data_IF_683679288050
#
_entry.id   IF_683679288050
#
_cell.length_a   1.000
_cell.length_b   1.000
_cell.length_c   1.000
_cell.angle_alpha   90.00
_cell.angle_beta   90.00
_cell.angle_gamma   90.00
#
_symmetry.space_group_name_H-M   'P 1'
#
loop_
_entity.id
_entity.type
_entity.pdbx_description
1 polymer ?
#
# COMPACT_ATOMS: atom_id res chain seq x y z
N UNK A 1 62.33 -1.24 -30.88
CA UNK A 1 61.28 -0.94 -29.82
C UNK A 1 59.96 -0.09 -30.78
N UNK A 2 59.10 -0.82 -31.32
CA UNK A 2 58.12 -0.56 -31.97
C UNK A 2 57.20 0.98 -31.63
N UNK A 3 56.76 1.78 -32.31
CA UNK A 3 55.57 2.59 -32.04
C UNK A 3 54.30 2.23 -32.16
N UNK A 4 54.11 0.74 -32.13
CA UNK A 4 53.02 -0.07 -31.47
C UNK A 4 52.56 0.03 -30.36
N UNK A 5 53.04 0.01 -29.38
CA UNK A 5 52.48 -0.06 -28.21
C UNK A 5 52.09 1.32 -27.57
N UNK A 6 52.59 2.34 -27.88
CA UNK A 6 52.83 3.29 -27.75
C UNK A 6 51.13 3.85 -27.91
N UNK A 7 50.55 3.67 -29.06
CA UNK A 7 49.35 4.06 -29.52
C UNK A 7 48.27 3.06 -29.05
N UNK A 8 48.79 1.47 -28.65
CA UNK A 8 47.39 0.93 -27.80
C UNK A 8 47.07 1.71 -26.71
N UNK A 9 48.43 2.04 -25.93
CA UNK A 9 48.39 2.57 -24.53
C UNK A 9 47.51 4.14 -24.68
N UNK A 10 47.86 4.65 -25.65
CA UNK A 10 46.91 6.06 -25.32
C UNK A 10 45.71 5.46 -25.84
N UNK A 11 45.18 4.65 -26.63
CA UNK A 11 43.72 4.65 -27.68
C UNK A 11 43.05 3.71 -26.30
N UNK A 12 43.75 3.10 -25.01
CA UNK A 12 42.87 2.50 -23.58
C UNK A 12 42.88 3.53 -22.97
N UNK A 13 43.81 4.40 -22.86
CA UNK A 13 43.88 5.78 -21.72
C UNK A 13 42.80 6.22 -22.53
N UNK A 14 42.39 6.59 -23.70
CA UNK A 14 41.22 7.72 -24.41
C UNK A 14 40.09 7.04 -24.24
N UNK A 15 39.96 5.47 -23.89
CA UNK A 15 38.76 4.90 -23.82
C UNK A 15 38.23 4.79 -22.58
N UNK A 16 38.70 5.07 -22.00
CA UNK A 16 39.19 4.73 -20.21
C UNK A 16 38.85 6.14 -19.73
N UNK A 17 39.36 6.84 -20.52
CA UNK A 17 38.99 8.69 -20.17
C UNK A 17 37.57 8.68 -20.44
N UNK A 18 37.32 8.21 -21.94
CA UNK A 18 35.83 8.68 -22.51
C UNK A 18 34.67 7.90 -21.66
N UNK A 19 35.13 6.80 -20.97
CA UNK A 19 34.23 6.06 -20.13
C UNK A 19 34.14 7.23 -19.05
N UNK A 20 34.91 7.18 -18.39
CA UNK A 20 35.09 7.85 -16.91
C UNK A 20 34.42 9.34 -17.02
N UNK A 21 34.64 10.32 -18.07
CA UNK A 21 34.18 11.65 -18.90
C UNK A 21 32.29 11.68 -19.47
N UNK A 22 32.41 10.26 -19.93
CA UNK A 22 30.78 10.06 -19.84
C UNK A 22 29.80 9.51 -18.63
N UNK A 23 30.43 9.20 -18.12
CA UNK A 23 30.14 8.87 -16.71
C UNK A 23 29.88 10.31 -16.12
N UNK A 24 30.99 11.06 -15.86
CA UNK A 24 31.10 12.67 -14.87
C UNK A 24 29.70 13.01 -15.78
N UNK A 25 29.12 13.15 -17.00
CA UNK A 25 28.51 13.98 -18.10
C UNK A 25 27.60 14.13 -17.24
N UNK A 26 26.79 12.64 -16.99
CA UNK A 26 25.34 12.17 -16.47
C UNK A 26 25.18 12.73 -15.22
N UNK A 27 26.02 13.22 -14.31
CA UNK A 27 25.77 14.04 -13.04
C UNK A 27 25.16 15.52 -13.18
N UNK A 28 25.52 16.38 -14.41
CA UNK A 28 25.72 17.33 -14.54
C UNK A 28 24.12 17.42 -15.83
N UNK A 29 23.23 18.79 -15.35
CA UNK A 29 21.99 19.13 -16.40
C UNK A 29 22.65 19.37 -17.10
N UNK A 30 22.36 18.41 -18.81
CA UNK A 30 22.30 18.49 -20.31
C UNK A 30 21.21 19.01 -20.94
N UNK A 31 20.89 19.93 -21.80
CA UNK A 31 19.39 20.33 -22.11
C UNK A 31 18.96 19.62 -22.69
N UNK A 32 17.54 19.07 -22.32
CA UNK A 32 16.78 18.14 -23.30
C UNK A 32 17.06 16.84 -22.39
N UNK A 33 17.36 16.64 -21.09
CA UNK A 33 17.48 15.84 -19.98
C UNK A 33 16.52 15.73 -18.90
N UNK A 34 16.33 14.44 -18.23
CA UNK A 34 15.61 14.01 -17.03
C UNK A 34 16.52 13.70 -15.85
N UNK A 35 16.10 14.04 -14.64
CA UNK A 35 16.29 13.80 -13.70
C UNK A 35 15.72 12.85 -12.75
N UNK A 36 16.54 11.79 -12.38
CA UNK A 36 16.04 10.97 -11.14
C UNK A 36 17.11 10.91 -10.39
N UNK A 37 16.27 10.01 -9.12
CA UNK A 37 16.57 9.91 -8.05
C UNK A 37 17.88 9.67 -7.33
N UNK A 38 18.61 9.08 -8.44
CA UNK A 38 20.06 8.69 -8.30
C UNK A 38 20.79 10.05 -9.09
N UNK A 39 20.54 11.15 -9.10
CA UNK A 39 21.69 12.10 -9.51
C UNK A 39 21.58 12.52 -10.97
N UNK A 40 21.04 11.69 -11.73
CA UNK A 40 21.47 11.08 -13.22
C UNK A 40 20.57 12.12 -13.73
N UNK A 41 20.90 12.80 -14.86
CA UNK A 41 20.37 13.19 -16.02
C UNK A 41 20.52 12.53 -17.47
N UNK A 42 19.34 12.13 -18.18
CA UNK A 42 18.98 11.46 -18.96
C UNK A 42 17.97 11.63 -19.99
N UNK A 43 18.32 11.48 -21.36
CA UNK A 43 17.79 11.58 -22.64
C UNK A 43 16.16 10.89 -22.27
N UNK A 44 15.23 11.58 -22.96
CA UNK A 44 13.43 11.00 -21.96
C UNK A 44 13.44 9.24 -22.56
N UNK A 45 13.75 9.01 -23.54
CA UNK A 45 14.08 7.12 -24.41
C UNK A 45 14.43 6.27 -22.58
N UNK A 46 15.68 7.19 -22.23
CA UNK A 46 16.56 5.94 -21.53
C UNK A 46 15.99 6.29 -19.97
N UNK A 47 15.69 7.91 -20.11
CA UNK A 47 15.11 7.81 -18.45
C UNK A 47 13.62 7.09 -18.12
N UNK A 48 13.11 6.70 -19.38
CA UNK A 48 11.47 6.29 -19.39
C UNK A 48 11.83 4.55 -18.98
N UNK A 49 12.78 4.01 -19.74
CA UNK A 49 13.13 2.89 -19.60
C UNK A 49 13.93 2.41 -17.95
N UNK A 50 14.51 3.14 -17.80
CA UNK A 50 14.88 2.73 -16.27
C UNK A 50 14.29 2.96 -14.80
N UNK A 51 13.47 4.36 -15.82
CA UNK A 51 12.40 4.52 -14.21
C UNK A 51 10.84 3.59 -14.27
N UNK A 52 10.61 2.82 -15.61
CA UNK A 52 9.73 1.84 -15.84
C UNK A 52 10.68 0.56 -14.63
N UNK A 53 11.81 0.06 -15.21
CA UNK A 53 12.46 -1.06 -14.92
C UNK A 53 12.50 -0.75 -13.10
N UNK A 54 13.00 0.31 -12.70
CA UNK A 54 12.46 0.95 -11.20
C UNK A 54 11.13 0.73 -10.68
N UNK A 55 10.15 0.85 -11.27
CA UNK A 55 9.13 0.73 -11.02
C UNK A 55 8.64 -0.87 -10.62
N UNK A 56 9.27 -1.35 -11.35
CA UNK A 56 9.17 -2.50 -11.66
C UNK A 56 9.38 -3.14 -10.05
N UNK A 57 10.93 -2.86 -9.98
CA UNK A 57 12.01 -3.37 -8.58
C UNK A 57 11.26 -3.06 -7.48
N UNK A 58 10.25 -1.72 -7.66
CA UNK A 58 9.89 -1.17 -6.51
C UNK A 58 8.20 -2.25 -5.98
N UNK A 59 8.41 -3.00 -6.60
CA UNK A 59 6.91 -4.26 -6.81
C UNK A 59 7.28 -4.68 -5.76
N UNK A 60 6.20 -5.08 -4.71
CA UNK A 60 6.07 -6.06 -3.68
C UNK A 60 6.28 -7.84 -4.28
N UNK A 61 6.74 -8.71 -3.39
CA UNK A 61 6.84 -9.98 -4.27
C UNK A 61 5.56 -10.37 -3.87
N UNK A 62 4.26 -10.16 -3.40
CA UNK A 62 3.14 -10.59 -4.06
C UNK A 62 2.64 -10.36 -4.81
N UNK A 63 3.27 -9.03 -5.58
CA UNK A 63 2.31 -8.81 -6.37
C UNK A 63 2.86 -10.03 -8.28
N UNK A 64 3.97 -10.86 -7.66
CA UNK A 64 4.44 -11.48 -8.21
C UNK A 64 4.14 -13.38 -8.72
N UNK A 65 3.39 -13.84 -9.91
CA UNK A 65 3.14 -15.51 -9.66
C UNK A 65 4.56 -16.00 -9.10
N UNK A 66 4.46 -17.29 -8.62
CA UNK A 66 5.44 -18.10 -7.82
C UNK A 66 6.66 -17.63 -9.44
N UNK A 67 7.89 -17.65 -8.29
CA UNK A 67 8.78 -17.78 -9.07
C UNK A 67 8.97 -16.78 -10.45
N UNK A 68 8.26 -15.66 -10.62
CA UNK A 68 8.23 -15.40 -12.11
C UNK A 68 8.96 -13.97 -12.20
N UNK A 69 9.33 -13.28 -10.82
CA UNK A 69 9.58 -12.17 -10.58
C UNK A 69 11.05 -11.77 -11.10
N UNK A 70 11.20 -11.02 -12.22
CA UNK A 70 12.12 -10.69 -12.98
C UNK A 70 13.01 -9.81 -12.14
N UNK A 71 14.20 -9.65 -12.52
CA UNK A 71 15.89 -9.27 -12.14
C UNK A 71 15.83 -8.38 -12.61
N UNK A 72 16.20 -7.07 -11.55
CA UNK A 72 16.50 -6.05 -11.99
C UNK A 72 17.97 -5.73 -12.85
N UNK A 73 18.33 -5.39 -13.73
CA UNK A 73 19.66 -5.44 -13.89
C UNK A 73 19.99 -3.87 -14.45
N UNK A 74 21.45 -3.94 -14.48
CA UNK A 74 21.93 -2.63 -15.47
C UNK A 74 21.74 -2.12 -16.38
N UNK A 75 21.21 -1.34 -16.43
CA UNK A 75 20.84 -0.53 -17.81
C UNK A 75 19.65 -0.40 -17.89
N UNK A 76 18.85 -0.94 -16.56
CA UNK A 76 17.06 -0.68 -16.79
C UNK A 76 16.85 -1.60 -17.72
N UNK A 77 17.33 -3.16 -17.35
CA UNK A 77 16.66 -4.31 -18.07
C UNK A 77 16.25 -5.24 -16.87
N UNK A 78 14.78 -5.59 -17.49
CA UNK A 78 14.20 -6.96 -16.30
C UNK A 78 14.84 -8.35 -16.66
N UNK A 79 15.43 -9.21 -16.04
CA UNK A 79 16.10 -10.23 -16.48
C UNK A 79 15.33 -11.44 -16.16
N UNK A 80 15.08 -12.45 -16.78
CA UNK A 80 15.13 -13.89 -15.54
C UNK A 80 16.09 -14.84 -15.20
N UNK A 81 16.36 -14.72 -13.94
CA UNK A 81 17.17 -15.51 -13.28
C UNK A 81 18.21 -14.34 -13.22
N UNK A 82 19.75 -14.49 -13.44
CA UNK A 82 20.51 -13.31 -13.40
C UNK A 82 20.69 -12.69 -14.33
N UNK A 83 21.92 -11.59 -14.37
CA UNK A 83 21.56 -10.03 -15.69
C UNK A 83 22.08 -11.20 -17.02
N UNK A 84 22.54 -12.23 -16.95
CA UNK A 84 23.18 -12.96 -18.07
C UNK A 84 22.11 -13.73 -19.14
N UNK A 85 20.86 -14.01 -18.16
CA UNK A 85 20.20 -14.63 -19.37
C UNK A 85 18.87 -14.02 -19.89
N UNK A 86 17.49 -14.18 -20.79
CA UNK A 86 16.77 -13.59 -20.89
C UNK A 86 16.44 -11.97 -20.71
N UNK A 87 16.41 -11.08 -21.45
CA UNK A 87 16.31 -9.74 -20.74
C UNK A 87 15.37 -9.07 -21.59
N UNK A 88 14.20 -7.96 -20.77
CA UNK A 88 13.37 -7.37 -21.54
C UNK A 88 13.84 -6.25 -21.47
N UNK A 89 13.00 -4.86 -21.70
CA UNK A 89 13.29 -3.46 -21.93
C UNK A 89 11.77 -3.22 -21.85
N UNK A 90 11.25 -2.40 -20.51
CA UNK A 90 10.17 -2.22 -20.46
C UNK A 90 9.60 -0.82 -20.79
N UNK A 91 8.59 -0.51 -21.36
CA UNK A 91 7.86 0.50 -21.94
C UNK A 91 6.98 0.79 -21.04
N UNK A 92 5.95 -0.06 -20.34
CA UNK A 92 5.01 0.37 -19.43
C UNK A 92 3.59 0.20 -20.04
N UNK A 93 3.46 -0.26 -21.04
CA UNK A 93 2.40 -0.61 -21.80
C UNK A 93 2.00 -1.73 -22.20
N UNK A 94 1.02 -2.22 -23.09
CA UNK A 94 0.35 -3.34 -23.59
C UNK A 94 1.33 -4.12 -24.68
N UNK A 95 2.51 -3.30 -25.03
CA UNK A 95 3.94 -3.88 -25.49
C UNK A 95 4.72 -4.75 -25.04
N UNK A 96 4.37 -5.16 -23.64
CA UNK A 96 5.15 -5.46 -22.49
C UNK A 96 4.53 -7.17 -22.13
N UNK A 97 4.36 -7.45 -22.64
CA UNK A 97 3.15 -8.94 -22.46
C UNK A 97 3.62 -9.51 -21.68
N UNK A 98 5.38 -10.16 -22.13
CA UNK A 98 5.77 -10.71 -21.19
C UNK A 98 6.34 -9.99 -20.11
N UNK A 99 6.77 -9.36 -19.80
CA UNK A 99 6.72 -8.36 -18.13
C UNK A 99 5.23 -8.66 -17.44
N UNK A 100 4.10 -7.99 -18.17
CA UNK A 100 2.43 -8.36 -17.62
C UNK A 100 2.60 -9.42 -17.19
N UNK A 101 2.80 -10.74 -18.05
CA UNK A 101 2.27 -12.28 -17.34
C UNK A 101 3.06 -12.24 -16.24
N UNK A 102 4.02 -11.94 -15.60
CA UNK A 102 4.69 -11.81 -14.58
C UNK A 102 3.64 -11.73 -13.23
N UNK A 103 2.77 -10.63 -13.36
CA UNK A 103 2.16 -10.51 -12.49
C UNK A 103 0.84 -10.89 -12.21
N UNK A 104 0.74 -11.66 -10.59
CA UNK A 104 -0.75 -11.95 -10.66
C UNK A 104 -2.18 -11.83 -10.61
N UNK A 105 -2.18 -10.84 -10.82
CA UNK A 105 -3.44 -10.24 -11.06
C UNK A 105 -3.37 -8.31 -11.94
N UNK A 106 -4.02 -8.38 -12.33
CA UNK A 106 -4.36 -7.09 -13.01
C UNK A 106 -3.83 -5.48 -12.91
N UNK A 107 -4.61 -5.82 -11.62
CA UNK A 107 -4.11 -4.73 -10.43
C UNK A 107 -2.82 -4.49 -10.30
N UNK A 108 -2.25 -5.19 -10.13
CA UNK A 108 -0.39 -4.96 -10.02
C UNK A 108 0.11 -4.62 -11.48
N UNK A 109 0.05 -4.74 -12.34
CA UNK A 109 0.33 -4.43 -13.81
C UNK A 109 -0.47 -3.28 -14.02
N UNK A 110 -2.06 -2.66 -13.68
CA UNK A 110 -1.76 -1.20 -13.65
C UNK A 110 -1.53 -0.20 -13.18
N UNK A 111 -0.57 -0.92 -11.61
CA UNK A 111 0.09 0.12 -10.81
C UNK A 111 1.27 0.38 -11.18
N UNK A 112 1.68 -1.13 -11.78
CA UNK A 112 3.24 -0.98 -12.99
C UNK A 112 3.35 0.09 -13.74
N UNK A 113 1.90 -0.24 -14.68
CA UNK A 113 1.71 1.15 -16.15
C UNK A 113 1.71 2.42 -15.35
N UNK A 114 1.09 2.16 -14.45
CA UNK A 114 0.51 3.84 -13.89
C UNK A 114 1.97 4.62 -13.25
N UNK A 115 2.79 3.58 -12.33
CA UNK A 115 4.32 4.09 -11.97
C UNK A 115 5.03 4.64 -13.58
N UNK A 116 4.97 4.26 -14.64
CA UNK A 116 5.62 4.42 -15.67
C UNK A 116 5.47 5.06 -16.37
N UNK A 117 3.44 5.41 -16.44
CA UNK A 117 3.27 6.93 -16.79
C UNK A 117 3.81 7.93 -16.21
N UNK A 118 3.57 8.14 -14.90
CA UNK A 118 3.69 9.28 -14.09
C UNK A 118 4.91 9.96 -14.32
N UNK A 119 5.97 8.46 -14.28
CA UNK A 119 7.98 8.89 -14.65
C UNK A 119 7.63 9.81 -16.21
N UNK A 120 6.95 9.27 -17.35
CA UNK A 120 6.95 9.49 -18.37
C UNK A 120 6.57 11.37 -18.20
N UNK A 121 5.90 11.23 -17.68
CA UNK A 121 5.02 12.69 -17.15
C UNK A 121 5.81 13.30 -16.89
N UNK A 122 6.18 13.21 -15.64
CA UNK A 122 7.40 14.00 -14.77
C UNK A 122 8.73 14.37 -16.10
N UNK A 123 9.13 13.32 -16.44
CA UNK A 123 10.46 13.90 -17.53
C UNK A 123 9.61 15.15 -18.39
N UNK A 124 8.43 14.95 -19.16
CA UNK A 124 7.63 16.05 -19.90
C UNK A 124 7.53 17.05 -19.58
N UNK A 125 7.03 17.24 -17.80
CA UNK A 125 7.04 18.08 -17.35
C UNK A 125 8.56 19.38 -16.83
N UNK A 126 9.32 18.37 -16.64
CA UNK A 126 10.89 19.07 -16.44
C UNK A 126 11.37 19.38 -18.04
N UNK A 127 11.09 19.01 -19.28
CA UNK A 127 11.53 19.71 -20.30
C UNK A 127 10.44 21.12 -20.56
N UNK A 128 9.18 20.69 -20.51
CA UNK A 128 8.48 21.48 -20.41
C UNK A 128 9.41 22.97 -19.64
N UNK A 129 9.09 22.74 -18.20
CA UNK A 129 9.47 24.15 -17.05
C UNK A 129 11.11 24.53 -17.79
N UNK A 130 11.91 23.80 -18.39
CA UNK A 130 12.93 23.90 -18.90
C UNK A 130 12.95 25.24 -20.18
N UNK A 131 12.05 24.75 -20.97
CA UNK A 131 11.73 25.84 -22.05
C UNK A 131 11.28 27.18 -21.19
N UNK A 132 10.45 27.17 -20.41
CA UNK A 132 9.98 28.22 -19.44
C UNK A 132 10.74 28.97 -18.76
N UNK A 133 12.24 28.51 -18.42
CA UNK A 133 13.31 29.22 -17.85
C UNK A 133 14.00 29.58 -18.43
N UNK A 134 13.90 29.54 -19.79
CA UNK A 134 14.76 29.94 -20.80
C UNK A 134 14.49 32.02 -21.14
N UNK A 135 12.84 31.84 -20.81
CA UNK A 135 12.27 32.85 -20.49
C UNK A 135 12.03 33.74 -19.32
N UNK A 136 11.63 32.91 -17.87
CA UNK A 136 11.77 33.71 -16.78
C UNK A 136 13.08 33.32 -15.90
N UNK A 137 13.67 34.13 -15.54
CA UNK A 137 15.07 33.63 -14.57
C UNK A 137 14.48 33.71 -13.04
N UNK A 138 14.41 32.29 -12.71
CA UNK A 138 14.52 32.22 -11.36
C UNK A 138 15.30 32.61 -10.49
N UNK A 139 15.03 33.30 -9.49
CA UNK A 139 15.42 34.19 -8.53
C UNK A 139 15.56 33.26 -7.35
N UNK A 140 17.27 33.05 -7.04
CA UNK A 140 17.78 32.23 -5.23
C UNK A 140 18.08 31.16 -6.21
N UNK A 141 18.00 29.65 -4.81
CA UNK A 141 18.83 28.58 -4.93
C UNK A 141 17.72 27.82 -4.56
N UNK A 142 17.61 27.09 -5.92
CA UNK A 142 16.43 26.39 -5.65
C UNK A 142 17.11 24.68 -5.98
N UNK A 143 16.31 23.58 -5.43
CA UNK A 143 16.67 22.29 -5.70
C UNK A 143 15.93 21.99 -6.98
N UNK A 144 17.01 20.98 -7.83
CA UNK A 144 16.55 20.76 -9.41
C UNK A 144 15.40 19.53 -9.03
N UNK A 145 14.08 20.05 -9.73
CA UNK A 145 13.42 18.73 -10.14
C UNK A 145 13.76 17.74 -10.33
N UNK A 146 13.04 16.76 -9.85
CA UNK A 146 13.74 15.35 -9.69
C UNK A 146 12.32 14.13 -9.67
N UNK A 147 12.69 12.87 -10.37
CA UNK A 147 11.61 12.00 -10.00
C UNK A 147 12.71 11.04 -9.10
N UNK A 148 11.88 11.02 -8.02
CA UNK A 148 12.11 10.56 -6.96
C UNK A 148 12.06 8.75 -6.76
N UNK A 149 11.30 7.86 -8.13
CA UNK A 149 10.94 6.75 -7.97
C UNK A 149 9.84 6.40 -7.97
N UNK A 150 8.81 7.55 -7.09
CA UNK A 150 7.50 7.51 -6.95
C UNK A 150 6.80 8.39 -7.23
N UNK A 151 7.37 9.86 -7.41
CA UNK A 151 6.70 10.97 -7.48
C UNK A 151 7.10 12.58 -8.11
N UNK A 152 6.69 13.17 -9.05
CA UNK A 152 7.61 13.99 -9.40
C UNK A 152 7.63 15.51 -8.45
N UNK A 153 8.89 15.72 -8.37
CA UNK A 153 9.01 17.23 -7.37
C UNK A 153 9.69 18.16 -8.72
N UNK A 154 9.04 19.33 -8.61
CA UNK A 154 9.52 20.58 -9.51
C UNK A 154 10.51 20.80 -8.74
N UNK A 155 11.35 22.04 -9.60
CA UNK A 155 12.45 22.78 -8.70
C UNK A 155 11.71 23.53 -7.36
N UNK A 156 12.22 23.44 -6.62
CA UNK A 156 11.96 23.59 -4.59
C UNK A 156 12.91 25.01 -4.65
N UNK A 157 12.36 25.95 -3.87
CA UNK A 157 12.97 27.20 -3.35
C UNK A 157 13.85 26.28 -2.07
N UNK A 158 15.48 26.91 -1.94
CA UNK A 158 16.46 26.68 -1.23
C UNK A 158 15.34 26.32 0.37
N UNK A 159 15.97 25.45 1.66
CA UNK A 159 15.11 25.85 2.84
C UNK A 159 13.56 25.97 3.03
N UNK A 160 13.33 25.00 1.75
CA UNK A 160 11.73 24.84 2.22
C UNK A 160 11.54 22.82 1.94
N UNK A 161 10.29 22.70 2.23
CA UNK A 161 9.50 21.63 2.22
C UNK A 161 8.50 21.51 1.27
N UNK A 162 8.76 20.58 0.52
CA UNK A 162 7.23 20.26 -0.31
C UNK A 162 6.87 19.18 -0.27
N UNK A 163 5.54 19.25 0.37
CA UNK A 163 4.79 17.93 0.43
C UNK A 163 3.52 17.58 -0.85
N UNK A 164 2.99 16.28 -1.10
CA UNK A 164 2.43 16.11 -2.26
C UNK A 164 1.61 14.91 -1.86
N UNK A 165 0.08 14.79 -2.48
CA UNK A 165 -0.21 12.94 -2.02
C UNK A 165 0.55 12.40 -2.58
N UNK A 166 0.51 11.08 -2.09
CA UNK A 166 0.87 9.54 -2.46
C UNK A 166 0.21 9.13 -3.70
N UNK A 167 0.72 9.10 -4.53
CA UNK A 167 0.33 8.73 -5.81
C UNK A 167 -0.05 7.14 -6.01
N UNK A 168 -0.96 6.63 -6.62
CA UNK A 168 -1.95 5.89 -6.84
C UNK A 168 -1.18 4.53 -6.74
N UNK A 169 -0.27 4.23 -7.78
CA UNK A 169 0.69 3.33 -7.78
C UNK A 169 2.06 2.58 -6.56
N UNK A 170 1.74 4.04 -5.65
CA UNK A 170 2.42 3.56 -3.92
C UNK A 170 1.76 2.02 -3.45
N UNK A 171 0.08 2.57 -3.08
CA UNK A 171 -1.10 1.70 -2.41
C UNK A 171 -0.83 0.50 -3.32
N UNK A 172 -0.08 -1.17 -2.95
CA UNK A 172 0.29 -2.11 -3.52
C UNK A 172 -1.00 -3.14 -2.88
N UNK A 173 -1.30 -3.08 -2.18
CA UNK A 173 -2.09 -3.88 -1.01
C UNK A 173 -3.73 -3.27 -0.79
N UNK A 174 -3.91 -1.94 -0.47
CA UNK A 174 -5.20 -1.36 0.27
C UNK A 174 -5.36 -0.58 -1.17
N UNK A 175 -6.97 -0.33 -1.35
CA UNK A 175 -7.39 0.83 -1.66
C UNK A 175 -7.08 1.95 -1.25
N UNK A 176 -7.05 3.22 -2.32
CA UNK A 176 -6.67 4.39 -1.94
C UNK A 176 -7.40 4.60 -0.25
N UNK A 177 -6.30 5.28 0.53
CA UNK A 177 -6.99 5.15 1.83
C UNK A 177 -8.15 6.27 1.42
N UNK A 178 -9.20 6.43 2.68
CA UNK A 178 -9.95 7.77 2.70
C UNK A 178 -9.59 8.59 3.31
N UNK A 179 -8.37 8.66 3.99
CA UNK A 179 -7.71 10.00 4.41
C UNK A 179 -5.69 9.56 2.87
N UNK A 180 -6.28 11.11 2.49
CA UNK A 180 -4.93 11.20 1.41
C UNK A 180 -3.50 11.15 2.68
N UNK A 181 -3.04 10.54 2.43
CA UNK A 181 -1.46 10.26 2.77
C UNK A 181 -1.07 11.30 2.32
N UNK A 182 0.51 11.83 2.61
CA UNK A 182 1.34 12.77 2.14
C UNK A 182 2.87 12.43 1.69
N UNK A 183 3.60 12.66 1.15
CA UNK A 183 4.81 12.40 0.66
C UNK A 183 5.71 13.78 0.87
N UNK A 184 6.50 13.80 1.84
CA UNK A 184 7.32 15.30 1.96
C UNK A 184 8.87 14.97 1.55
N UNK A 185 9.31 16.10 0.67
CA UNK A 185 10.61 16.15 0.16
C UNK A 185 11.20 17.31 0.99
N UNK A 186 12.47 16.91 1.57
CA UNK A 186 13.29 18.44 2.28
C UNK A 186 14.15 18.99 1.12
N UNK A 187 14.00 20.30 0.55
CA UNK A 187 15.35 21.46 -0.17
C UNK A 187 16.18 21.37 0.81
N UNK A 188 17.60 21.53 1.29
CA UNK A 188 17.94 22.15 1.97
C UNK A 188 18.60 23.60 1.32
N UNK A 189 19.21 24.13 2.52
CA UNK A 189 19.57 25.61 2.50
C UNK A 189 21.10 26.12 1.15
N UNK A 190 21.68 24.70 1.08
CA UNK A 190 22.51 24.82 0.20
C UNK A 190 21.87 23.98 -1.64
N UNK A 191 20.75 24.26 -1.26
CA UNK A 191 20.38 23.93 -2.66
C UNK A 191 20.23 22.84 -2.98
N UNK A 192 20.94 21.47 -2.36
CA UNK A 192 20.34 20.21 -2.76
C UNK A 192 19.00 19.45 -1.84
N UNK A 193 18.67 18.36 -2.70
CA UNK A 193 17.72 17.61 -1.85
C UNK A 193 18.30 16.76 -0.49
N UNK A 194 17.52 16.50 0.53
CA UNK A 194 17.98 16.31 2.01
C UNK A 194 18.58 14.49 1.32
N UNK A 195 19.76 14.53 1.87
CA UNK A 195 20.66 13.14 1.43
C UNK A 195 20.32 12.32 3.04
N UNK A 196 19.84 10.78 3.12
CA UNK A 196 20.32 10.00 4.37
C UNK A 196 21.23 8.98 3.89
N UNK A 197 22.14 9.48 5.16
CA UNK A 197 23.35 8.88 5.28
C UNK A 197 22.93 7.03 5.42
N UNK A 198 21.74 7.06 5.71
CA UNK A 198 21.49 5.18 6.07
C UNK A 198 21.39 4.58 4.70
N UNK A 199 20.73 5.35 4.24
CA UNK A 199 19.91 4.73 2.47
C UNK A 199 21.15 5.46 1.67
N UNK A 200 22.39 5.59 1.31
CA UNK A 200 23.32 6.41 0.40
C UNK A 200 22.69 7.31 -0.67
N UNK A 201 21.35 7.76 -0.32
CA UNK A 201 20.45 8.51 -1.53
C UNK A 201 20.01 9.84 -0.87
N UNK A 202 19.22 10.63 -2.03
CA UNK A 202 17.97 11.45 -1.78
C UNK A 202 17.61 10.38 -1.48
N UNK A 203 16.53 11.32 -0.34
CA UNK A 203 15.44 10.68 0.63
C UNK A 203 14.13 11.63 0.25
N UNK A 204 13.20 11.00 0.34
CA UNK A 204 11.30 11.11 0.39
C UNK A 204 11.19 10.50 1.00
N UNK A 205 10.17 11.45 2.22
CA UNK A 205 9.70 10.49 3.44
C UNK A 205 8.21 10.34 2.73
N UNK A 206 8.32 9.22 2.77
CA UNK A 206 6.61 8.53 2.43
C UNK A 206 5.65 8.17 3.93
N UNK A 207 4.76 8.80 4.09
CA UNK A 207 3.83 7.73 4.54
C UNK A 207 3.33 7.06 3.72
N UNK A 208 2.87 7.05 2.61
CA UNK A 208 2.18 5.99 2.01
C UNK A 208 2.51 4.57 2.36
N UNK A 209 1.71 3.82 2.37
CA UNK A 209 1.49 2.24 1.98
C UNK A 209 3.14 0.99 2.88
N UNK A 210 3.03 1.73 4.23
CA UNK A 210 4.23 1.28 4.97
C UNK A 210 3.18 -0.52 5.10
N UNK A 211 3.69 -1.51 4.86
CA UNK A 211 3.31 -2.80 4.66
C UNK A 211 4.02 -3.15 6.46
N UNK A 212 4.75 -2.58 7.17
CA UNK A 212 5.38 -2.30 8.01
C UNK A 212 4.07 -1.70 9.12
N UNK A 213 3.63 -0.59 9.02
CA UNK A 213 2.53 -0.10 9.35
C UNK A 213 1.44 -1.06 9.34
N UNK A 214 0.90 -1.26 8.56
CA UNK A 214 -0.38 -2.05 8.39
C UNK A 214 0.18 -3.69 9.60
N UNK A 215 1.20 -4.42 8.73
CA UNK A 215 1.77 -5.22 10.11
C UNK A 215 1.46 -5.30 11.84
N UNK A 216 2.36 -3.52 12.00
CA UNK A 216 2.26 -3.45 13.73
C UNK A 216 0.51 -2.52 14.21
N UNK A 217 -0.27 -2.37 13.12
CA UNK A 217 -1.04 -2.12 13.81
C UNK A 217 -2.51 -3.37 13.54
N UNK A 218 -2.42 -4.78 13.12
CA UNK A 218 -2.81 -5.80 12.43
C UNK A 218 -2.05 -6.48 13.84
N UNK A 219 -1.07 -6.54 14.42
CA UNK A 219 -0.21 -7.81 15.37
C UNK A 219 -0.92 -6.35 16.54
N UNK A 220 -1.29 -5.31 17.29
CA UNK A 220 -1.70 -4.93 18.02
C UNK A 220 -3.14 -4.72 17.91
N UNK A 221 -4.38 -4.76 17.15
CA UNK A 221 -5.20 -5.31 17.06
C UNK A 221 -5.61 -6.78 17.73
N UNK A 222 -4.63 -7.46 16.90
CA UNK A 222 -5.18 -9.03 17.90
C UNK A 222 -4.56 -9.30 19.40
N UNK A 223 -3.30 -8.43 19.82
CA UNK A 223 -3.04 -8.41 21.19
C UNK A 223 -4.52 -7.60 21.97
N UNK A 224 -4.97 -6.53 21.60
CA UNK A 224 -6.00 -5.96 22.06
C UNK A 224 -7.47 -7.02 22.22
N UNK A 225 -7.83 -7.35 21.13
CA UNK A 225 -9.04 -8.50 20.92
C UNK A 225 -8.72 -9.91 21.48
N UNK A 226 -7.65 -10.25 22.04
CA UNK A 226 -7.04 -11.32 22.84
C UNK A 226 -7.09 -11.17 24.36
N UNK A 227 -6.71 -9.90 24.59
CA UNK A 227 -7.08 -9.26 26.02
C UNK A 227 -8.29 -9.12 26.69
N UNK A 228 -9.29 -8.52 25.41
CA UNK A 228 -10.22 -8.40 26.08
C UNK A 228 -11.54 -9.91 25.69
N UNK A 229 -10.75 -10.84 25.42
CA UNK A 229 -11.51 -12.18 25.41
C UNK A 229 -11.15 -12.85 26.78
N UNK A 230 -9.92 -12.81 27.24
CA UNK A 230 -9.48 -13.12 28.84
C UNK A 230 -9.94 -12.77 29.67
N UNK A 231 -10.37 -11.57 29.59
CA UNK A 231 -11.48 -10.60 30.32
C UNK A 231 -12.90 -11.57 30.05
N UNK A 232 -13.58 -10.82 28.85
CA UNK A 232 -14.74 -11.15 29.14
C UNK A 232 -15.45 -12.69 29.29
N UNK A 233 -14.44 -13.49 28.86
CA UNK A 233 -15.24 -15.36 29.37
C UNK A 233 -15.25 -15.70 30.89
N UNK A 234 -14.25 -15.24 31.44
CA UNK A 234 -14.59 -15.45 32.99
C UNK A 234 -15.77 -14.52 33.96
N UNK A 235 -15.93 -13.31 32.85
CA UNK A 235 -17.26 -12.44 33.25
C UNK A 235 -18.54 -13.08 32.65
N UNK A 236 -18.21 -13.69 31.65
CA UNK A 236 -19.88 -14.74 30.86
C UNK A 236 -20.24 -15.67 32.42
N UNK A 237 -18.95 -16.47 32.27
CA UNK A 237 -19.01 -17.82 33.54
C UNK A 237 -19.19 -17.01 34.66
N UNK A 238 -19.64 -16.27 35.45
CA UNK A 238 -19.74 -15.79 36.80
C UNK A 238 -21.12 -15.59 36.37
N UNK A 239 -21.55 -14.50 35.78
CA UNK A 239 -22.90 -14.44 35.30
C UNK A 239 -24.09 -15.56 34.99
N UNK A 240 -23.24 -16.75 34.40
CA UNK A 240 -23.70 -17.57 34.18
C UNK A 240 -24.55 -18.88 35.20
N UNK A 241 -23.13 -18.67 36.26
CA UNK A 241 -22.69 -19.38 37.29
C UNK A 241 -24.11 -19.13 38.32
N UNK A 242 -23.73 -17.70 38.72
CA UNK A 242 -24.64 -17.31 40.08
C UNK A 242 -26.11 -16.93 39.24
N UNK A 243 -27.26 -18.14 40.20
CA UNK A 243 -28.41 -18.02 39.69
C UNK A 243 -28.88 -16.61 40.39
N UNK A 244 -28.75 -16.44 41.62
CA UNK A 244 -29.30 -14.80 41.87
C UNK A 244 -28.98 -13.47 41.03
N UNK A 245 -27.47 -13.93 40.29
CA UNK A 245 -27.03 -12.51 39.07
C UNK A 245 -27.94 -12.81 37.94
N UNK A 246 -28.97 -13.96 37.68
CA UNK A 246 -29.59 -14.06 36.46
C UNK A 246 -30.95 -13.16 36.41
N UNK A 247 -31.13 -11.48 36.81
CA UNK A 247 -31.38 -10.67 36.54
C UNK A 247 -31.77 -10.22 34.95
N UNK A 248 -33.35 -9.74 34.48
CA UNK A 248 -33.39 -9.39 32.86
C UNK A 248 -31.77 -8.48 32.64
N UNK A 249 -31.74 -7.24 33.11
CA UNK A 249 -30.37 -6.37 33.00
C UNK A 249 -29.31 -7.18 32.62
N UNK A 250 -29.09 -8.39 33.85
CA UNK A 250 -28.08 -9.60 33.61
C UNK A 250 -27.89 -10.26 32.36
N UNK A 251 -28.94 -10.55 31.53
CA UNK A 251 -29.46 -11.02 30.58
C UNK A 251 -28.93 -10.41 29.46
N UNK A 252 -29.39 -9.12 29.13
CA UNK A 252 -28.98 -8.20 27.91
C UNK A 252 -27.12 -8.26 28.45
N UNK A 253 -26.94 -7.97 29.03
CA UNK A 253 -25.27 -7.87 29.28
C UNK A 253 -24.41 -8.81 29.23
N UNK A 254 -24.87 -10.34 29.31
CA UNK A 254 -24.70 -11.54 28.91
C UNK A 254 -24.67 -11.28 27.30
N UNK A 255 -25.57 -11.53 26.86
CA UNK A 255 -25.83 -11.50 25.00
C UNK A 255 -24.87 -10.14 25.02
N UNK A 256 -24.85 -9.11 25.29
CA UNK A 256 -23.69 -7.95 24.91
C UNK A 256 -22.22 -8.48 25.04
N UNK A 257 -21.79 -8.65 26.00
CA UNK A 257 -20.63 -9.89 26.55
C UNK A 257 -20.46 -11.06 25.15
N UNK A 258 -21.62 -11.57 25.01
CA UNK A 258 -21.36 -12.94 24.42
C UNK A 258 -20.98 -12.06 22.78
N UNK A 259 -21.44 -11.45 22.29
CA UNK A 259 -21.73 -10.66 20.83
C UNK A 259 -19.84 -9.73 20.64
N UNK A 260 -19.87 -9.38 21.69
CA UNK A 260 -18.21 -9.29 22.21
C UNK A 260 -17.19 -10.18 21.68
N UNK A 261 -17.40 -10.97 22.47
CA UNK A 261 -16.45 -12.13 22.43
C UNK A 261 -16.58 -12.74 20.84
N UNK A 262 -18.34 -13.09 20.22
CA UNK A 262 -17.81 -13.87 18.85
C UNK A 262 -17.20 -12.53 17.99
N UNK A 263 -17.25 -11.56 17.99
CA UNK A 263 -16.61 -10.37 17.22
C UNK A 263 -15.32 -10.31 17.37
N UNK A 264 -14.70 -10.42 18.70
CA UNK A 264 -13.24 -10.23 18.96
C UNK A 264 -12.53 -11.93 18.33
N UNK A 265 -13.02 -13.21 18.08
CA UNK A 265 -12.50 -14.26 18.04
C UNK A 265 -12.53 -13.85 16.40
N UNK A 266 -13.91 -13.51 16.07
CA UNK A 266 -13.75 -13.62 14.24
C UNK A 266 -12.68 -12.57 13.80
N UNK A 267 -12.31 -11.31 14.66
CA UNK A 267 -11.39 -10.40 14.46
C UNK A 267 -9.95 -11.08 14.59
N UNK A 268 -9.94 -11.67 15.50
CA UNK A 268 -8.71 -12.70 15.34
C UNK A 268 -8.61 -13.38 14.56
N UNK A 269 -9.20 -14.29 14.63
CA UNK A 269 -9.21 -15.33 12.53
C UNK A 269 -8.75 -14.76 11.63
N UNK A 270 -10.14 -13.74 11.15
CA UNK A 270 -9.68 -12.75 9.95
C UNK A 270 -8.16 -12.67 9.86
N UNK A 271 -7.43 -12.07 10.65
CA UNK A 271 -6.61 -10.86 11.06
C UNK A 271 -4.86 -12.29 11.27
N UNK A 272 -5.26 -12.79 12.03
CA UNK A 272 -4.20 -13.88 12.31
C UNK A 272 -3.93 -15.08 11.03
N UNK A 273 -5.30 -15.59 10.52
CA UNK A 273 -5.19 -16.27 9.63
C UNK A 273 -5.00 -15.72 7.84
N UNK A 274 -5.33 -14.27 7.95
CA UNK A 274 -5.91 -14.19 6.49
C UNK A 274 -4.87 -13.18 6.63
N UNK A 275 -5.16 -11.95 7.40
CA UNK A 275 -4.56 -10.54 7.22
C UNK A 275 -2.91 -10.28 7.21
N UNK A 276 -2.13 -11.73 8.58
CA UNK A 276 -0.79 -11.56 8.81
C UNK A 276 -0.13 -12.32 7.95
N UNK A 277 -0.75 -13.58 7.34
CA UNK A 277 -0.33 -14.66 6.01
C UNK A 277 -0.20 -13.79 4.51
N UNK A 278 -1.09 -12.51 4.84
CA UNK A 278 -0.99 -11.80 3.22
C UNK A 278 0.00 -10.84 3.68
N UNK A 279 0.39 -10.01 5.13
CA UNK A 279 1.75 -9.51 4.90
C UNK A 279 2.57 -9.73 5.26
N UNK A 280 3.09 -11.11 5.72
CA UNK A 280 4.49 -11.95 5.59
C UNK A 280 4.38 -12.52 4.78
N UNK A 281 5.10 -11.88 3.66
CA UNK A 281 5.57 -12.21 1.94
C UNK A 281 5.53 -13.76 1.81
N UNK A 282 5.88 -14.56 2.88
CA UNK A 282 6.11 -16.07 2.59
C UNK A 282 5.10 -17.24 2.51
N UNK A 283 3.72 -17.10 3.01
CA UNK A 283 2.85 -17.48 3.07
C UNK A 283 1.69 -17.47 2.55
N UNK A 284 1.52 -16.75 1.83
CA UNK A 284 -0.05 -16.47 0.32
C UNK A 284 -0.72 -17.96 0.42
N UNK A 285 -0.35 -18.69 1.07
CA UNK A 285 -0.59 -20.03 1.01
C UNK A 285 -2.76 -20.33 1.22
N UNK A 286 -3.08 -19.70 2.26
CA UNK A 286 -4.37 -20.41 3.07
C UNK A 286 -5.48 -19.55 2.21
N UNK A 287 -4.60 -18.43 1.19
CA UNK A 287 -5.65 -17.16 1.15
C UNK A 287 -6.62 -17.43 -0.29
N UNK A 288 -5.00 -18.23 -0.63
CA UNK A 288 -5.31 -18.98 -1.47
C UNK A 288 -5.82 -19.74 -2.44
N UNK A 289 -5.61 -21.05 -1.07
CA UNK A 289 -6.29 -22.09 -1.54
C UNK A 289 -7.63 -21.98 -0.85
N UNK A 290 -7.85 -21.55 -0.48
CA UNK A 290 -9.74 -21.17 0.46
C UNK A 290 -10.77 -19.87 0.14
N UNK A 291 -10.28 -19.65 -1.03
CA UNK A 291 -10.95 -18.31 -1.51
C UNK A 291 -12.59 -18.00 -0.55
N UNK A 292 -13.40 -19.13 -0.98
CA UNK A 292 -15.06 -19.03 -0.61
C UNK A 292 -14.49 -19.61 1.82
N UNK A 293 -13.62 -19.94 2.04
CA UNK A 293 -13.27 -19.72 3.54
C UNK A 293 -13.25 -18.26 4.01
N UNK A 294 -12.15 -17.66 3.13
CA UNK A 294 -11.89 -16.39 3.31
C UNK A 294 -13.51 -15.02 3.34
N UNK A 295 -14.12 -15.58 1.99
CA UNK A 295 -15.17 -14.57 2.06
C UNK A 295 -16.10 -14.83 3.08
N UNK A 296 -16.76 -15.88 3.43
CA UNK A 296 -17.38 -16.63 4.83
C UNK A 296 -17.03 -16.02 5.97
N UNK A 297 -15.37 -16.09 6.53
CA UNK A 297 -14.92 -15.59 7.48
C UNK A 297 -15.46 -14.30 7.77
N UNK A 298 -15.19 -13.67 6.62
CA UNK A 298 -14.86 -12.18 6.27
C UNK A 298 -16.54 -11.53 6.47
N UNK A 299 -17.46 -12.52 6.05
CA UNK A 299 -19.08 -12.01 6.18
C UNK A 299 -19.27 -11.91 7.44
N UNK A 300 -19.15 -13.03 8.29
CA UNK A 300 -19.25 -13.32 9.58
C UNK A 300 -18.83 -12.39 10.60
N UNK A 301 -17.37 -11.96 10.24
CA UNK A 301 -16.97 -10.78 11.03
C UNK A 301 -17.70 -9.64 11.22
N UNK A 302 -17.79 -9.36 10.04
CA UNK A 302 -19.29 -7.96 9.46
C UNK A 302 -20.41 -8.06 10.18
N UNK A 303 -21.03 -9.51 10.53
CA UNK A 303 -22.42 -9.97 11.07
C UNK A 303 -22.04 -9.95 12.31
N UNK A 304 -21.43 -10.29 13.48
CA UNK A 304 -20.76 -10.06 14.55
C UNK A 304 -20.57 -8.49 15.14
N UNK A 305 -19.61 -7.99 14.29
CA UNK A 305 -19.73 -6.44 14.61
C UNK A 305 -21.04 -5.99 14.29
N UNK A 306 -22.23 -6.19 14.10
CA UNK A 306 -23.12 -5.78 13.79
C UNK A 306 -24.50 -6.06 15.22
N UNK A 307 -23.90 -6.96 15.38
CA UNK A 307 -24.50 -8.18 16.96
C UNK A 307 -23.67 -6.75 17.34
N UNK A 308 -22.87 -7.13 17.91
CA UNK A 308 -21.86 -5.80 19.15
C UNK A 308 -22.59 -4.68 18.82
N UNK A 309 -22.72 -3.60 17.89
CA UNK A 309 -23.56 -2.81 17.84
C UNK A 309 -25.18 -2.61 18.55
N UNK A 310 -25.63 -3.53 17.79
CA UNK A 310 -26.81 -3.85 18.22
C UNK A 310 -27.54 -4.03 19.65
N UNK A 311 -26.73 -4.96 20.20
CA UNK A 311 -26.69 -5.40 21.69
C UNK A 311 -26.37 -4.32 22.37
N UNK A 312 -25.19 -2.93 22.04
CA UNK A 312 -24.82 -2.04 22.67
C UNK A 312 -25.99 -1.60 22.62
N UNK A 313 -26.72 -1.18 21.78
CA UNK A 313 -27.99 -0.19 21.82
C UNK A 313 -29.16 -0.63 22.27
N UNK A 314 -29.57 -2.29 22.63
CA UNK A 314 -30.32 -2.41 23.41
C UNK A 314 -29.99 -2.35 24.68
N UNK A 315 -28.85 -2.40 25.50
CA UNK A 315 -28.53 -1.92 26.47
C UNK A 315 -28.81 -0.59 27.14
N UNK A 316 -28.15 0.60 26.03
CA UNK A 316 -28.55 1.88 26.45
C UNK A 316 -29.98 2.28 26.12
N UNK A 317 -30.46 1.73 25.22
CA UNK A 317 -32.47 1.62 24.89
C UNK A 317 -32.89 1.18 26.84
N UNK A 318 -32.51 -0.25 27.00
CA UNK A 318 -32.70 -0.80 28.55
C UNK A 318 -32.49 0.38 29.50
N UNK A 319 -31.61 1.06 29.44
CA UNK A 319 -31.17 1.61 30.67
C UNK A 319 -31.92 3.44 30.39
N UNK A 320 -32.16 3.95 29.26
CA UNK A 320 -33.08 4.78 29.12
C UNK A 320 -34.30 4.96 29.71
N UNK A 321 -35.02 3.41 29.00
CA UNK A 321 -36.25 3.07 29.94
C UNK A 321 -36.50 3.36 30.89
N UNK A 322 -35.88 2.47 31.62
CA UNK A 322 -35.68 2.72 32.89
C UNK A 322 -35.87 3.19 33.66
N UNK A 323 -35.13 4.54 33.00
CA UNK A 323 -35.58 6.18 33.48
C UNK A 323 -36.66 6.48 33.69
N UNK A 324 -36.75 6.84 32.00
CA UNK A 324 -38.15 7.40 31.57
C UNK A 324 -39.21 6.63 31.77
N UNK A 325 -39.48 5.30 32.08
CA UNK A 325 -40.78 4.83 32.19
C UNK A 325 -40.39 3.78 33.51
N UNK A 326 -40.49 4.35 34.62
CA UNK A 326 -39.67 3.14 36.27
C UNK A 326 -41.06 2.51 36.35
N UNK A 327 -42.68 2.59 35.73
CA UNK A 327 -43.64 1.33 35.89
C UNK A 327 -43.84 0.85 34.84
N UNK A 328 -43.20 0.80 34.25
CA UNK A 328 -43.41 -0.65 32.65
C UNK A 328 -42.43 -0.73 33.04
N UNK A 329 -43.05 -2.51 33.62
CA UNK A 329 -42.88 -3.74 33.77
C UNK A 329 -42.59 -4.75 32.27
N UNK A 330 -41.09 -4.51 32.20
CA UNK A 330 -41.05 -5.23 31.06
C UNK A 330 -41.14 -6.41 30.41
N UNK A 331 -42.23 -7.09 30.26
CA UNK A 331 -42.83 -8.43 30.10
C UNK A 331 -42.27 -9.34 28.88
N UNK A 332 -41.48 -8.75 27.87
CA UNK A 332 -40.52 -9.48 26.90
C UNK A 332 -39.09 -9.00 26.86
N UNK A 333 -38.19 -10.34 26.59
CA UNK A 333 -37.09 -9.62 25.88
C UNK A 333 -37.03 -10.22 24.89
N UNK A 334 -37.92 -11.03 24.03
CA UNK A 334 -37.76 -11.45 22.76
C UNK A 334 -37.68 -10.23 21.55
N UNK A 335 -38.43 -9.21 21.63
CA UNK A 335 -37.85 -7.88 21.00
C UNK A 335 -36.34 -7.72 20.97
N UNK A 336 -35.48 -7.63 22.27
CA UNK A 336 -34.38 -7.04 21.97
C UNK A 336 -33.98 -8.23 21.20
N UNK A 337 -34.02 -9.60 21.76
CA UNK A 337 -33.12 -10.95 20.80
C UNK A 337 -33.62 -10.78 19.24
N UNK A 338 -34.66 -9.79 18.80
CA UNK A 338 -34.95 -9.78 17.44
C UNK A 338 -34.07 -8.45 17.12
N UNK A 339 -33.95 -7.57 17.70
CA UNK A 339 -33.03 -6.37 17.35
C UNK A 339 -31.56 -6.94 17.61
N UNK A 340 -30.85 -7.54 18.47
CA UNK A 340 -29.62 -7.79 18.74
C UNK A 340 -29.03 -8.72 17.83
N UNK A 341 -30.09 -9.78 17.13
CA UNK A 341 -29.22 -11.36 16.33
C UNK A 341 -29.98 -10.81 15.23
N UNK A 342 -31.26 -10.79 14.72
CA UNK A 342 -32.39 -10.89 13.96
C UNK A 342 -31.85 -9.62 12.80
N UNK A 343 -32.00 -7.85 12.87
CA UNK A 343 -31.89 -6.74 12.35
C UNK A 343 -30.24 -7.54 11.82
N UNK A 344 -29.18 -7.27 12.27
CA UNK A 344 -27.92 -7.67 12.00
C UNK A 344 -27.34 -8.51 11.28
N UNK A 345 -28.47 -10.10 10.96
CA UNK A 345 -28.53 -10.73 9.84
C UNK A 345 -29.15 -10.25 8.47
N UNK A 346 -30.23 -9.47 8.69
CA UNK A 346 -31.00 -8.62 7.29
C UNK A 346 -29.81 -8.01 6.76
N UNK A 347 -29.25 -7.41 7.39
CA UNK A 347 -28.08 -5.95 6.73
C UNK A 347 -27.13 -6.83 5.59
N UNK A 348 -26.88 -8.11 6.71
CA UNK A 348 -25.47 -8.45 6.25
C UNK A 348 -26.09 -9.43 4.70
N UNK A 349 -27.21 -10.13 5.39
CA UNK A 349 -27.83 -11.05 3.98
C UNK A 349 -28.00 -10.15 3.02
N UNK A 350 -28.40 -9.06 2.85
CA UNK A 350 -28.64 -8.03 1.84
C UNK A 350 -27.09 -7.79 1.12
N UNK A 351 -26.45 -7.46 2.05
CA UNK A 351 -24.77 -6.12 1.28
C UNK A 351 -24.14 -7.58 1.03
N UNK A 352 -24.28 -9.41 1.70
CA UNK A 352 -23.62 -10.06 0.73
C UNK A 352 -23.92 -10.51 -0.62
N UNK A 353 -25.48 -10.26 -0.66
CA UNK A 353 -26.04 -10.71 -2.37
C UNK A 353 -25.91 -9.31 -2.97
N UNK A 354 -25.71 -8.09 -2.81
CA UNK A 354 -25.28 -7.26 -3.57
C UNK A 354 -23.66 -7.48 -3.84
N UNK A 355 -23.33 -7.69 -3.25
CA UNK A 355 -21.80 -7.64 -3.49
C UNK A 355 -21.34 -9.51 -4.39
N UNK A 356 -22.35 -9.86 -4.42
CA UNK A 356 -22.79 -11.48 -5.08
C UNK A 356 -22.91 -10.91 -6.66
N UNK A 357 -23.88 -9.94 -6.70
CA UNK A 357 -24.65 -9.80 -7.54
C UNK A 357 -23.66 -8.54 -8.48
N UNK A 358 -23.11 -8.33 -7.85
CA UNK A 358 -21.66 -7.18 -8.93
C UNK A 358 -20.43 -8.10 -9.30
N UNK A 359 -20.17 -9.19 -8.50
CA UNK A 359 -19.27 -9.99 -9.23
C UNK A 359 -19.41 -10.77 -10.72
N UNK A 360 -20.95 -11.23 -10.58
CA UNK A 360 -21.63 -11.38 -11.51
C UNK A 360 -21.55 -10.76 -13.33
N UNK A 361 -21.64 -9.48 -13.17
CA UNK A 361 -21.64 -8.10 -13.91
C UNK A 361 -20.14 -8.48 -14.92
N UNK A 362 -19.91 -9.06 -16.04
CA UNK A 362 -18.51 -9.14 -16.68
C UNK A 362 -17.64 -8.15 -17.25
N UNK A 363 -18.01 -6.59 -16.44
CA UNK A 363 -17.45 -5.42 -16.75
C UNK A 363 -16.17 -5.29 -16.47
N UNK A 364 -15.70 -5.77 -15.03
CA UNK A 364 -14.59 -5.79 -14.54
C UNK A 364 -13.29 -6.84 -14.58
N UNK A 365 -13.16 -6.91 -16.21
CA UNK A 365 -12.20 -8.05 -16.43
C UNK A 365 -11.29 -6.90 -17.69
N UNK A 366 -11.37 -6.19 -17.73
CA UNK A 366 -10.21 -4.85 -18.87
C UNK A 366 -9.77 -3.93 -18.12
#
# INVERSE_FOLDING_TARGET
MPLRCLRLYFLVSLLAAGGVWARSSLYEKAPGTCRMESQLYLAPHLFSRLTCARCYKYMPNLAFKNASRLTYCRRGRLCRGDCDGECFQPYGNESDALILDTFKKGLYADRWESCCRAARECCREMLQDEQTEKTVVKDGLHCPATWDGWTCYKDTPAGTTVQKPCPAHAYFITEKPQCIKMSKKTCWENGTWFYSLEYGKEYTFYDCGSLEYHRSMTIFSIVLHSLSVIVLVPAIVIFNVYKQLQVHRISLHKNFCVAMVLYDISVILVDSVFILDHVNEEKNIRVNENPNLCKVLYTLSRYFRLCQYAWMFCEGFYLHKLIASAFAEQKSLLVFYVIGWGCPAIFVTISAALRALRVGHPEDSR
#
